data_IF_740147586471
#
_entry.id   IF_740147586471
#
_cell.length_a   1.000
_cell.length_b   1.000
_cell.length_c   1.000
_cell.angle_alpha   90.00
_cell.angle_beta   90.00
_cell.angle_gamma   90.00
#
_symmetry.space_group_name_H-M   'P 1'
#
loop_
_entity.id
_entity.type
_entity.pdbx_description
1 polymer ?
#
# COMPACT_ATOMS: atom_id res chain seq x y z
N UNK A 1 18.12 20.30 1.07
CA UNK A 1 16.97 20.21 2.14
C UNK A 1 15.41 20.44 1.39
N UNK A 2 14.48 21.09 1.86
CA UNK A 2 13.29 21.25 1.00
C UNK A 2 12.67 21.83 1.90
N UNK A 3 11.55 22.96 1.15
CA UNK A 3 10.86 23.87 1.68
C UNK A 3 9.38 24.39 0.53
N UNK A 4 8.29 24.25 1.45
CA UNK A 4 7.14 24.24 0.04
C UNK A 4 7.65 23.56 -1.10
N UNK A 5 7.01 23.78 -2.01
CA UNK A 5 7.61 23.38 -3.75
C UNK A 5 8.33 23.51 -3.84
N UNK A 6 9.66 23.25 -2.98
CA UNK A 6 11.29 23.32 -3.48
C UNK A 6 11.59 22.34 -3.13
N UNK A 7 12.73 22.05 -3.78
CA UNK A 7 13.93 21.09 -2.99
C UNK A 7 15.21 21.68 -3.54
N UNK A 8 16.72 21.60 -2.77
CA UNK A 8 17.79 21.93 -3.00
C UNK A 8 18.92 20.51 -2.73
N UNK A 9 19.51 20.75 -3.47
CA UNK A 9 20.66 19.66 -3.61
C UNK A 9 22.08 19.82 -2.67
N UNK A 10 22.52 18.94 -2.75
CA UNK A 10 23.75 19.10 -2.33
C UNK A 10 24.70 19.91 -2.38
N UNK A 11 24.74 20.12 -4.27
CA UNK A 11 25.12 21.22 -4.90
C UNK A 11 24.75 22.35 -4.91
N UNK A 12 23.45 22.56 -4.51
CA UNK A 12 22.77 24.17 -4.30
C UNK A 12 22.00 24.73 -5.40
N UNK A 13 21.74 23.66 -6.10
CA UNK A 13 20.91 23.59 -7.09
C UNK A 13 19.08 23.15 -6.55
N UNK A 14 19.03 24.54 -7.39
CA UNK A 14 16.83 24.46 -6.61
C UNK A 14 16.16 24.00 -7.47
N UNK A 15 14.99 22.81 -7.10
CA UNK A 15 14.38 22.29 -7.95
C UNK A 15 12.61 22.35 -7.20
N UNK A 16 11.42 22.93 -8.83
CA UNK A 16 10.52 22.51 -8.08
C UNK A 16 9.91 21.12 -7.74
N UNK A 17 9.34 20.95 -7.17
CA UNK A 17 9.86 19.11 -6.47
C UNK A 17 8.14 19.01 -7.02
N UNK A 18 7.96 18.07 -7.81
CA UNK A 18 6.54 17.32 -8.44
C UNK A 18 6.98 15.89 -7.90
N UNK A 19 7.74 15.05 -6.94
CA UNK A 19 7.89 14.12 -6.52
C UNK A 19 7.35 14.29 -5.07
N UNK A 20 7.62 14.91 -4.33
CA UNK A 20 6.66 15.53 -2.99
C UNK A 20 7.14 14.70 -2.11
N UNK A 21 8.07 13.65 -2.36
CA UNK A 21 8.27 12.49 -1.42
C UNK A 21 7.39 11.07 -1.82
N UNK A 22 7.03 11.04 -2.54
CA UNK A 22 5.84 10.15 -3.46
C UNK A 22 4.70 9.94 -2.65
N UNK A 23 4.63 11.17 -2.25
CA UNK A 23 2.71 11.51 -2.01
C UNK A 23 2.47 12.38 -0.80
N UNK A 24 3.79 12.33 0.73
CA UNK A 24 2.97 12.80 1.79
C UNK A 24 2.93 14.28 1.99
N UNK A 25 3.86 14.90 0.81
CA UNK A 25 4.19 16.65 1.29
C UNK A 25 2.66 17.44 0.68
N UNK A 26 1.75 17.03 0.68
CA UNK A 26 0.56 17.44 0.06
C UNK A 26 0.51 18.87 -0.09
N UNK A 27 0.90 19.49 1.40
CA UNK A 27 0.98 21.11 1.96
C UNK A 27 2.58 21.58 1.84
N UNK A 28 2.93 20.84 1.16
CA UNK A 28 4.61 21.57 1.07
C UNK A 28 5.33 20.80 2.11
N UNK A 29 6.67 21.03 1.63
CA UNK A 29 8.06 20.09 2.26
C UNK A 29 8.06 21.39 3.61
N UNK A 30 8.33 20.73 4.84
CA UNK A 30 8.51 21.64 6.29
C UNK A 30 7.38 22.71 6.74
N UNK A 31 6.15 22.51 6.07
CA UNK A 31 5.14 23.17 6.76
C UNK A 31 4.65 23.36 7.95
N UNK A 32 4.92 25.12 8.42
CA UNK A 32 5.58 25.32 9.44
C UNK A 32 3.90 24.87 10.63
N UNK A 33 2.96 24.59 11.13
CA UNK A 33 1.91 23.83 11.41
C UNK A 33 2.63 22.34 11.87
N UNK A 34 2.86 21.66 10.71
CA UNK A 34 3.13 20.18 10.99
C UNK A 34 4.57 20.28 11.82
N UNK A 35 5.55 21.23 11.19
CA UNK A 35 6.84 21.21 12.19
C UNK A 35 7.05 21.32 13.16
N UNK A 36 5.71 22.54 13.64
CA UNK A 36 5.42 22.79 14.96
C UNK A 36 5.27 21.73 16.06
N UNK A 37 4.11 20.95 15.32
CA UNK A 37 3.44 19.81 15.78
C UNK A 37 4.50 19.11 16.51
N UNK A 38 5.72 18.64 15.39
CA UNK A 38 6.42 17.23 15.51
C UNK A 38 6.95 18.10 16.86
N UNK A 39 8.22 18.91 16.46
CA UNK A 39 8.91 19.73 17.48
C UNK A 39 8.20 19.02 19.11
N UNK A 40 6.37 19.72 19.29
CA UNK A 40 6.07 19.67 20.65
C UNK A 40 5.87 18.39 21.25
N UNK A 41 5.66 17.25 20.38
CA UNK A 41 5.86 16.01 20.52
C UNK A 41 6.99 15.26 20.80
N UNK A 42 8.10 15.36 20.48
CA UNK A 42 9.35 15.33 20.76
C UNK A 42 9.89 15.49 22.09
N UNK A 43 9.17 16.65 22.36
CA UNK A 43 9.58 17.25 23.51
C UNK A 43 8.84 16.33 24.95
N UNK A 44 8.08 15.26 24.56
CA UNK A 44 7.36 14.25 25.37
C UNK A 44 7.91 13.17 25.34
N UNK A 45 9.12 13.01 24.21
CA UNK A 45 9.47 11.37 24.13
C UNK A 45 8.50 11.12 22.63
N UNK A 46 9.40 10.38 21.74
CA UNK A 46 9.23 9.95 20.35
C UNK A 46 8.76 8.04 20.34
N UNK A 47 9.05 7.87 21.48
CA UNK A 47 7.84 6.02 21.51
C UNK A 47 7.83 5.68 22.96
N UNK A 48 6.59 5.38 23.07
CA UNK A 48 6.30 4.93 24.32
C UNK A 48 5.96 3.13 24.67
N UNK A 49 6.00 2.30 23.46
CA UNK A 49 5.65 0.98 23.82
C UNK A 49 3.88 0.80 24.25
N UNK A 50 3.41 2.16 24.71
CA UNK A 50 2.02 2.11 25.26
C UNK A 50 1.40 3.04 24.45
N UNK A 51 -0.17 2.53 24.80
CA UNK A 51 -1.30 3.67 23.99
C UNK A 51 -1.17 5.17 24.38
N UNK A 52 -1.48 6.16 23.35
CA UNK A 52 -1.56 7.35 23.89
C UNK A 52 -3.04 7.72 23.48
N UNK A 53 -3.28 9.23 23.91
CA UNK A 53 -4.65 9.91 23.73
C UNK A 53 -4.36 10.16 21.77
N UNK A 54 -3.25 10.15 21.40
CA UNK A 54 -2.94 10.96 19.82
C UNK A 54 -3.52 9.69 18.81
N UNK A 55 -3.49 8.69 19.27
CA UNK A 55 -3.76 7.29 18.40
C UNK A 55 -5.03 7.14 18.32
N UNK A 56 -6.08 7.30 19.42
CA UNK A 56 -7.57 7.15 19.71
C UNK A 56 -8.12 8.73 18.71
N UNK A 57 -7.72 9.94 18.65
CA UNK A 57 -7.51 11.16 18.07
C UNK A 57 -7.55 10.88 16.60
N UNK A 58 -6.51 10.56 16.14
CA UNK A 58 -6.26 10.46 14.99
C UNK A 58 -7.60 9.06 14.69
N UNK A 59 -7.26 7.73 14.82
CA UNK A 59 -8.39 6.56 14.50
C UNK A 59 -9.52 7.24 14.06
N UNK A 60 -10.45 8.37 14.92
CA UNK A 60 -11.29 8.65 15.38
C UNK A 60 -11.97 9.58 14.07
N UNK A 61 -10.37 10.40 13.72
CA UNK A 61 -10.65 11.71 12.35
C UNK A 61 -10.24 10.54 10.88
N UNK A 62 -9.93 9.65 10.95
CA UNK A 62 -9.85 8.47 9.68
C UNK A 62 -10.96 7.97 9.82
N UNK A 63 -11.69 7.35 10.26
CA UNK A 63 -13.12 6.90 10.30
C UNK A 63 -14.40 7.84 10.23
N UNK A 64 -14.04 9.05 10.42
CA UNK A 64 -14.97 10.22 9.98
C UNK A 64 -14.41 10.65 8.45
N UNK A 65 -13.51 10.69 7.98
CA UNK A 65 -13.11 10.89 6.80
C UNK A 65 -13.48 10.43 5.86
N UNK A 66 -13.04 8.78 5.41
CA UNK A 66 -12.86 7.73 4.97
C UNK A 66 -14.39 7.02 5.08
N UNK A 67 -15.11 6.96 3.96
CA UNK A 67 -16.24 6.24 4.09
C UNK A 67 -15.93 4.67 4.41
N UNK A 68 -16.85 3.62 4.63
CA UNK A 68 -16.67 2.56 4.65
C UNK A 68 -15.08 1.92 5.45
N UNK A 69 -14.78 2.60 6.61
CA UNK A 69 -14.04 2.25 7.90
C UNK A 69 -14.30 2.46 8.97
N UNK A 70 -14.62 1.82 9.63
CA UNK A 70 -15.21 1.08 10.69
C UNK A 70 -14.65 1.27 11.87
N UNK A 71 -13.46 0.53 11.74
CA UNK A 71 -12.37 0.35 12.58
C UNK A 71 -10.88 0.69 11.76
N UNK A 72 -9.59 1.56 12.56
CA UNK A 72 -8.34 1.43 11.82
C UNK A 72 -7.13 0.83 12.79
N UNK A 73 -6.42 0.10 12.32
CA UNK A 73 -4.96 -0.45 12.79
C UNK A 73 -3.91 0.65 12.36
N UNK A 74 -3.27 1.08 12.99
CA UNK A 74 -2.56 1.60 12.32
C UNK A 74 -0.79 0.71 12.65
N UNK A 75 -0.07 1.17 11.89
CA UNK A 75 1.22 0.38 11.32
C UNK A 75 2.25 0.70 10.86
N UNK A 76 3.39 0.87 10.49
CA UNK A 76 5.31 2.00 10.42
C UNK A 76 4.92 2.02 8.83
N UNK A 77 4.02 1.04 7.44
CA UNK A 77 4.34 1.24 6.29
C UNK A 77 3.15 0.87 5.57
N UNK A 78 3.29 1.12 3.92
CA UNK A 78 2.32 0.72 3.24
C UNK A 78 2.29 -1.02 3.20
N UNK A 79 3.43 -1.39 3.28
CA UNK A 79 3.66 -2.56 3.09
C UNK A 79 2.85 -3.73 4.23
N UNK A 80 3.15 -3.03 5.78
CA UNK A 80 2.46 -3.82 6.20
C UNK A 80 1.46 -3.75 6.52
N UNK A 81 0.33 -2.84 6.19
CA UNK A 81 -0.61 -2.40 5.88
C UNK A 81 -1.08 -3.18 4.89
N UNK A 82 -0.90 -3.19 4.18
CA UNK A 82 -1.43 -4.31 3.10
C UNK A 82 -0.98 -5.87 3.32
N UNK A 83 0.12 -6.52 3.98
CA UNK A 83 0.65 -7.63 4.93
C UNK A 83 -0.99 -7.87 5.68
N UNK A 84 -1.13 -6.87 6.49
CA UNK A 84 -2.23 -6.95 7.37
C UNK A 84 -3.39 -7.38 6.92
N UNK A 85 -3.91 -6.66 6.11
CA UNK A 85 -5.34 -6.26 5.23
C UNK A 85 -5.46 -7.74 4.24
N UNK A 86 -4.50 -8.35 3.53
CA UNK A 86 -4.94 -9.50 2.98
C UNK A 86 -4.90 -10.87 4.00
N UNK A 87 -3.85 -10.57 5.42
CA UNK A 87 -4.08 -11.79 6.46
C UNK A 87 -5.44 -11.78 7.00
N UNK A 88 -6.15 -10.32 7.20
CA UNK A 88 -7.66 -9.89 7.51
C UNK A 88 -8.45 -11.32 6.45
N UNK A 89 -8.46 -10.64 5.27
CA UNK A 89 -9.38 -11.06 4.29
C UNK A 89 -9.43 -12.38 4.51
N UNK A 90 -8.29 -12.72 4.09
CA UNK A 90 -8.17 -14.96 4.60
C UNK A 90 -8.23 -15.18 5.59
N UNK A 91 -8.20 -14.73 6.53
CA UNK A 91 -9.05 -15.60 8.03
C UNK A 91 -10.12 -15.06 8.28
N UNK A 92 -10.92 -13.94 7.54
CA UNK A 92 -12.37 -13.93 7.51
C UNK A 92 -12.81 -14.70 6.71
N UNK A 93 -12.38 -14.85 5.80
CA UNK A 93 -13.04 -15.34 4.42
C UNK A 93 -12.84 -17.20 4.29
N UNK A 94 -11.91 -17.28 5.16
CA UNK A 94 -11.80 -19.19 5.37
C UNK A 94 -10.34 -19.34 3.79
N UNK A 95 -10.36 -18.78 3.35
CA UNK A 95 -10.09 -18.46 1.61
C UNK A 95 -8.39 -17.96 1.36
N UNK A 96 -7.52 -19.11 0.39
CA UNK A 96 -6.34 -18.94 0.74
C UNK A 96 -5.76 -17.55 -0.88
N UNK A 97 -6.74 -17.53 -1.70
CA UNK A 97 -6.35 -17.32 -2.75
C UNK A 97 -6.85 -15.84 -2.93
N UNK A 98 -5.33 -14.46 -3.50
CA UNK A 98 -6.01 -13.55 -3.77
C UNK A 98 -5.88 -13.39 -5.44
N UNK A 99 -6.26 -11.93 -5.67
CA UNK A 99 -6.25 -11.36 -6.97
C UNK A 99 -5.57 -10.07 -6.75
N UNK A 100 -4.58 -9.50 -7.62
CA UNK A 100 -3.67 -8.89 -7.19
C UNK A 100 -4.09 -8.25 -9.23
N UNK A 101 -3.50 -6.74 -9.98
CA UNK A 101 -3.24 -6.42 -11.15
C UNK A 101 -2.02 -6.26 -11.23
N UNK A 102 -1.37 -6.61 -12.74
CA UNK A 102 -0.18 -6.54 -13.20
C UNK A 102 -0.28 -5.04 -13.32
N UNK A 103 1.15 -4.39 -12.65
CA UNK A 103 1.62 -3.50 -12.90
C UNK A 103 1.45 -2.50 -11.52
N UNK A 104 0.53 -2.75 -10.82
CA UNK A 104 0.03 -2.25 -9.00
C UNK A 104 1.05 -2.59 -7.79
N UNK A 105 1.44 -1.82 -6.90
CA UNK A 105 2.51 -2.21 -6.36
C UNK A 105 1.56 -2.26 -4.91
N UNK A 106 1.99 -2.95 -3.55
CA UNK A 106 1.07 -3.26 -2.46
C UNK A 106 2.57 -3.21 -1.21
N UNK A 107 3.16 -2.67 -1.87
CA UNK A 107 4.91 -3.17 -1.08
C UNK A 107 5.51 -4.98 -1.40
N UNK A 108 6.54 -4.85 -0.79
CA UNK A 108 7.38 -6.39 -1.17
C UNK A 108 7.17 -7.38 0.07
N UNK A 109 6.11 -7.42 -0.08
CA UNK A 109 6.03 -8.85 1.38
C UNK A 109 5.68 -10.11 0.10
N UNK A 110 6.38 -11.30 0.74
CA UNK A 110 6.83 -12.45 -0.76
C UNK A 110 5.20 -12.72 -1.45
N UNK A 111 4.39 -12.35 -0.72
CA UNK A 111 2.80 -12.39 -1.54
C UNK A 111 2.14 -11.57 -2.61
N UNK A 112 3.18 -10.24 -2.88
CA UNK A 112 2.98 -9.49 -3.66
C UNK A 112 3.96 -9.48 -4.97
N UNK A 113 5.10 -10.14 -4.57
CA UNK A 113 6.53 -10.32 -5.61
C UNK A 113 5.92 -11.64 -6.64
N UNK A 114 5.19 -10.99 -6.89
CA UNK A 114 4.36 -12.35 -8.13
C UNK A 114 4.50 -11.85 -9.38
N UNK A 115 4.85 -12.11 -10.43
CA UNK A 115 5.21 -12.10 -11.86
C UNK A 115 4.06 -12.36 -12.80
N UNK A 116 3.63 -11.67 -13.98
CA UNK A 116 2.62 -12.59 -14.78
C UNK A 116 3.91 -13.51 -15.60
N UNK A 117 3.41 -14.77 -15.97
CA UNK A 117 4.15 -15.70 -16.61
C UNK A 117 3.34 -15.28 -18.12
N UNK A 118 4.51 -15.30 -19.01
CA UNK A 118 3.75 -15.21 -20.50
C UNK A 118 3.56 -16.97 -20.94
N UNK A 119 2.19 -16.60 -21.14
CA UNK A 119 1.68 -18.43 -22.01
C UNK A 119 1.95 -19.69 -20.72
N UNK A 120 0.88 -19.82 -20.95
CA UNK A 120 0.36 -21.23 -20.17
C UNK A 120 1.00 -21.98 -18.79
N UNK A 121 1.81 -20.47 -17.90
CA UNK A 121 2.10 -20.38 -16.73
C UNK A 121 0.43 -19.85 -15.76
N UNK A 122 -0.27 -20.63 -15.55
CA UNK A 122 -1.54 -19.72 -14.96
C UNK A 122 -1.03 -20.16 -13.75
N UNK A 123 -0.22 -20.32 -12.98
CA UNK A 123 0.51 -20.19 -11.39
C UNK A 123 1.38 -18.63 -11.10
N UNK A 124 1.04 -17.89 -10.49
CA UNK A 124 2.23 -16.87 -10.20
C UNK A 124 3.66 -17.36 -9.99
N UNK A 125 4.54 -17.21 -10.89
CA UNK A 125 5.98 -17.23 -10.70
C UNK A 125 6.53 -16.18 -9.59
N UNK A 126 7.12 -16.45 -8.54
CA UNK A 126 8.28 -15.43 -8.09
C UNK A 126 8.71 -14.26 -8.74
N UNK A 127 8.60 -13.29 -8.78
CA UNK A 127 9.29 -12.11 -9.17
C UNK A 127 10.53 -11.38 -8.74
N UNK A 128 10.76 -12.29 -7.73
CA UNK A 128 12.42 -11.57 -7.00
C UNK A 128 13.03 -13.65 -6.71
N UNK A 129 14.28 -13.31 -6.81
CA UNK A 129 14.88 -14.68 -6.09
C UNK A 129 14.65 -14.28 -4.94
N UNK A 130 14.53 -15.88 -3.75
CA UNK A 130 14.64 -16.05 -2.37
C UNK A 130 12.89 -16.15 -2.16
N UNK A 131 11.45 -15.61 -3.07
CA UNK A 131 10.44 -15.63 -2.45
C UNK A 131 10.28 -17.51 -3.07
N UNK A 132 9.15 -18.22 -2.02
CA UNK A 132 9.10 -19.27 -2.42
C UNK A 132 8.34 -19.61 -3.35
N UNK A 133 8.17 -20.52 -3.85
CA UNK A 133 7.37 -21.53 -4.82
C UNK A 133 5.43 -21.00 -4.35
N UNK A 134 5.85 -21.64 -2.79
CA UNK A 134 4.45 -21.88 -2.11
C UNK A 134 4.06 -20.51 -1.88
N UNK A 135 4.74 -19.43 -1.83
CA UNK A 135 3.91 -18.44 -1.64
C UNK A 135 3.18 -18.16 -3.20
N UNK A 136 3.40 -18.36 -4.20
CA UNK A 136 3.60 -17.45 -5.18
C UNK A 136 1.76 -18.52 -5.48
N UNK A 137 1.60 -19.52 -5.10
CA UNK A 137 0.38 -20.32 -5.49
C UNK A 137 -1.10 -19.85 -5.10
N UNK A 138 -0.88 -18.97 -3.78
CA UNK A 138 -1.85 -18.49 -3.43
C UNK A 138 -2.49 -16.55 -3.89
N UNK A 139 -1.48 -16.41 -4.99
CA UNK A 139 -1.28 -15.28 -5.40
C UNK A 139 -1.56 -14.94 -7.21
N UNK A 140 -2.92 -14.50 -7.72
CA UNK A 140 -3.50 -14.40 -8.86
C UNK A 140 -3.49 -13.18 -9.36
N UNK A 141 -2.97 -12.75 -10.59
CA UNK A 141 -2.45 -12.15 -11.57
C UNK A 141 -3.54 -11.55 -12.36
N UNK A 142 -4.11 -10.58 -12.70
CA UNK A 142 -5.06 -9.98 -13.27
C UNK A 142 -4.57 -9.16 -14.09
N UNK A 143 -4.46 -8.43 -15.69
CA UNK A 143 -4.02 -7.59 -16.21
C UNK A 143 -5.36 -5.99 -15.41
N UNK A 144 -4.29 -5.39 -15.24
CA UNK A 144 -5.40 -3.99 -14.85
C UNK A 144 -6.21 -3.51 -15.82
N UNK A 145 -7.27 -3.21 -15.71
CA UNK A 145 -8.64 -2.69 -16.40
C UNK A 145 -8.97 -3.62 -17.29
N UNK A 146 -8.88 -5.11 -16.59
CA UNK A 146 -9.57 -6.04 -17.42
C UNK A 146 -10.76 -6.82 -16.71
N UNK A 147 -11.53 -6.78 -16.88
CA UNK A 147 -12.79 -6.87 -15.91
C UNK A 147 -13.43 -8.72 -16.17
N UNK A 148 -13.36 -8.75 -18.02
CA UNK A 148 -13.38 -9.80 -17.77
C UNK A 148 -11.87 -11.38 -17.72
N UNK A 149 -10.76 -10.85 -17.47
CA UNK A 149 -9.99 -11.42 -16.83
C UNK A 149 -10.52 -11.80 -14.91
N UNK A 150 -10.78 -10.60 -14.75
CA UNK A 150 -11.10 -11.00 -13.61
C UNK A 150 -12.13 -11.75 -12.62
N UNK A 151 -13.01 -11.36 -13.92
CA UNK A 151 -14.84 -12.74 -14.22
C UNK A 151 -14.16 -14.29 -14.30
N UNK A 152 -13.30 -14.38 -15.15
CA UNK A 152 -12.45 -15.55 -15.45
C UNK A 152 -11.64 -16.02 -14.15
N UNK A 153 -11.04 -15.47 -13.74
CA UNK A 153 -9.95 -16.33 -12.89
C UNK A 153 -10.84 -16.67 -11.34
N UNK A 154 -11.97 -15.31 -11.04
CA UNK A 154 -12.76 -15.87 -10.64
C UNK A 154 -13.99 -17.22 -10.60
N UNK A 155 -14.31 -17.14 -11.56
CA UNK A 155 -14.64 -18.58 -12.01
C UNK A 155 -14.26 -19.57 -11.84
N UNK A 156 -12.57 -19.53 -12.26
CA UNK A 156 -11.92 -21.03 -12.37
C UNK A 156 -11.55 -21.24 -11.09
N UNK A 157 -11.37 -20.65 -9.92
CA UNK A 157 -10.74 -20.42 -8.90
C UNK A 157 -12.21 -19.95 -7.61
N UNK A 158 -13.67 -20.56 -8.15
CA UNK A 158 -14.88 -20.68 -7.60
C UNK A 158 -14.59 -20.96 -5.67
N UNK A 159 -15.11 -20.29 -4.82
CA UNK A 159 -14.91 -20.49 -3.49
C UNK A 159 -13.26 -20.34 -2.98
N UNK A 160 -12.10 -20.00 -3.81
CA UNK A 160 -10.85 -19.94 -3.19
C UNK A 160 -10.51 -18.78 -2.92
N UNK A 161 -11.19 -17.57 -3.43
CA UNK A 161 -10.59 -16.16 -3.41
C UNK A 161 -11.08 -15.47 -2.47
N UNK A 162 -9.90 -14.83 -1.70
CA UNK A 162 -10.63 -14.32 -0.11
C UNK A 162 -10.45 -12.77 -0.50
N UNK A 163 -9.91 -12.09 -1.03
CA UNK A 163 -9.69 -10.42 -1.53
C UNK A 163 -9.38 -9.83 -2.84
N UNK A 164 -9.86 -9.31 -3.79
CA UNK A 164 -9.61 -8.43 -4.51
C UNK A 164 -8.80 -7.33 -4.00
N UNK A 165 -7.50 -7.18 -4.44
CA UNK A 165 -6.12 -5.73 -3.94
C UNK A 165 -6.20 -5.71 -5.27
N UNK A 166 -6.59 -3.57 -5.12
CA UNK A 166 -5.93 -2.59 -6.25
C UNK A 166 -5.72 -1.01 -6.16
N UNK A 167 -4.84 -0.89 -6.50
CA UNK A 167 -4.85 0.50 -6.68
C UNK A 167 -5.67 0.96 -7.74
N UNK A 168 -6.94 1.71 -6.83
CA UNK A 168 -7.87 2.47 -7.78
C UNK A 168 -7.82 3.27 -8.73
N UNK A 169 -6.53 4.15 -8.46
CA UNK A 169 -6.11 4.54 -9.89
C UNK A 169 -4.37 4.50 -9.67
N UNK A 170 -3.63 3.13 -10.28
CA UNK A 170 -2.18 2.81 -10.13
C UNK A 170 -1.48 4.14 -10.41
N UNK A 171 -0.76 3.99 -9.72
CA UNK A 171 0.70 5.27 -9.47
C UNK A 171 1.75 4.81 -9.78
N UNK A 172 2.24 3.51 -9.80
CA UNK A 172 3.48 2.55 -9.63
C UNK A 172 3.45 2.00 -11.07
N UNK A 173 3.02 2.16 -12.09
CA UNK A 173 2.98 2.29 -13.14
C UNK A 173 3.16 3.09 -14.51
N UNK A 174 3.25 4.70 -13.49
CA UNK A 174 2.05 5.50 -14.00
C UNK A 174 1.01 6.45 -13.97
N UNK A 175 0.19 6.96 -13.85
CA UNK A 175 -0.71 7.41 -13.55
C UNK A 175 -1.58 6.70 -14.33
N UNK A 176 -2.56 5.99 -14.02
CA UNK A 176 -3.24 5.14 -14.94
C UNK A 176 -4.95 5.30 -14.18
N UNK A 177 -5.92 6.32 -14.92
CA UNK A 177 -7.21 6.93 -14.35
C UNK A 177 -8.41 5.85 -15.11
#
# INVERSE_FOLDING_TARGET
>A
SARGAHLRDVDGNTYIDYINSWGPQILGHAHPPVIDAVKRAAEKGTSFGTPTELETQIAELICEMVPYIDQIRMVNSGTEACMSAIRLARGFTGREKIVKFAGCYHGHSDAFLIQAGSGAVTFGAPSSPGVTQGTAKDTLLAPYNDLGAVEALLQEHDGQVAAIIVEPVAGNMGCIP
#
